data_IF_409756929271
#
_entry.id   IF_409756929271
#
_cell.length_a   1.000
_cell.length_b   1.000
_cell.length_c   1.000
_cell.angle_alpha   90.00
_cell.angle_beta   90.00
_cell.angle_gamma   90.00
#
_symmetry.space_group_name_H-M   'P 1'
#
loop_
_entity.id
_entity.type
_entity.pdbx_description
1 polymer ?
#
# COMPACT_ATOMS: atom_id res chain seq x y z
N UNK A 1 -29.92 18.70 11.15
CA UNK A 1 -29.66 18.00 12.51
C UNK A 1 -28.48 16.88 11.69
N UNK A 2 -28.37 16.41 10.73
CA UNK A 2 -27.55 15.05 9.98
C UNK A 2 -26.00 15.61 9.97
N UNK A 3 -25.57 16.86 9.32
CA UNK A 3 -24.69 17.25 8.45
C UNK A 3 -23.69 17.64 9.70
N UNK A 4 -24.44 17.92 11.46
CA UNK A 4 -23.78 18.28 12.35
C UNK A 4 -23.51 16.72 13.21
N UNK A 5 -24.09 15.58 12.66
CA UNK A 5 -23.93 14.67 13.57
C UNK A 5 -22.93 13.95 12.44
N UNK A 6 -22.55 14.14 11.48
CA UNK A 6 -21.38 13.41 10.84
C UNK A 6 -20.18 14.31 10.98
N UNK A 7 -20.08 15.30 11.08
CA UNK A 7 -18.68 16.29 11.35
C UNK A 7 -18.39 16.06 12.61
N UNK A 8 -19.14 15.59 14.47
CA UNK A 8 -18.87 15.46 15.15
C UNK A 8 -18.49 13.43 15.16
N UNK A 9 -18.95 12.96 14.36
CA UNK A 9 -18.12 11.31 14.13
C UNK A 9 -16.54 11.80 13.58
N UNK A 10 -16.62 12.47 12.36
CA UNK A 10 -15.28 12.66 11.73
C UNK A 10 -14.36 13.22 12.75
N UNK A 11 -14.77 14.03 13.36
CA UNK A 11 -14.26 14.37 14.28
C UNK A 11 -13.73 13.54 15.44
N UNK A 12 -14.51 13.07 16.18
CA UNK A 12 -13.94 11.54 16.31
C UNK A 12 -13.18 10.55 16.13
N UNK A 13 -12.93 10.14 14.89
CA UNK A 13 -12.19 9.31 14.22
C UNK A 13 -10.72 9.50 14.30
N UNK A 14 -10.61 11.18 14.31
CA UNK A 14 -9.43 11.91 14.55
C UNK A 14 -8.81 11.84 15.96
N UNK A 15 -9.56 11.17 16.55
CA UNK A 15 -8.98 11.57 17.76
C UNK A 15 -9.64 12.49 18.58
N UNK A 16 -10.54 12.94 18.93
CA UNK A 16 -11.09 13.59 19.99
C UNK A 16 -12.36 13.05 20.35
N UNK A 17 -12.33 13.37 22.12
CA UNK A 17 -13.31 13.12 22.70
C UNK A 17 -14.95 13.30 22.23
N UNK A 18 -15.97 12.88 22.46
CA UNK A 18 -17.63 13.35 22.43
C UNK A 18 -17.14 14.87 22.98
N UNK A 19 -16.98 14.72 23.91
CA UNK A 19 -17.11 16.34 24.35
C UNK A 19 -16.25 17.40 23.58
N UNK A 20 -14.74 16.97 23.58
CA UNK A 20 -13.88 18.21 22.78
C UNK A 20 -14.33 18.18 21.42
N UNK A 21 -14.86 17.11 20.49
CA UNK A 21 -15.61 17.60 19.41
C UNK A 21 -16.66 18.00 19.19
N UNK A 22 -17.68 18.48 20.21
CA UNK A 22 -18.36 18.67 20.63
C UNK A 22 -17.94 20.45 20.84
N UNK A 23 -17.58 20.75 21.91
CA UNK A 23 -16.76 21.91 22.17
C UNK A 23 -15.71 22.48 20.94
N UNK A 24 -15.17 21.98 20.03
CA UNK A 24 -14.23 22.37 19.10
C UNK A 24 -15.68 22.79 18.13
N UNK A 25 -16.78 22.00 17.65
CA UNK A 25 -18.02 22.14 16.54
C UNK A 25 -18.31 23.91 17.64
N UNK A 26 -18.85 24.22 19.06
CA UNK A 26 -19.57 25.06 19.41
C UNK A 26 -18.56 26.72 19.46
N UNK A 27 -17.05 26.17 19.15
CA UNK A 27 -16.71 27.28 19.08
C UNK A 27 -16.37 27.95 17.65
N UNK A 28 -16.57 26.83 16.36
CA UNK A 28 -16.56 27.25 15.02
C UNK A 28 -17.67 27.72 15.00
N UNK A 29 -18.98 27.53 14.98
CA UNK A 29 -20.28 27.91 15.15
C UNK A 29 -19.92 29.43 15.93
N UNK A 30 -19.46 30.02 17.12
CA UNK A 30 -19.22 30.97 17.60
C UNK A 30 -18.23 31.72 17.84
N UNK A 31 -17.49 32.03 16.58
CA UNK A 31 -15.48 32.49 16.59
C UNK A 31 -15.81 33.99 17.78
N UNK A 32 -14.79 34.34 17.75
CA UNK A 32 -14.60 35.30 19.00
C UNK A 32 -14.98 35.31 19.93
N UNK A 33 -15.58 34.04 20.43
CA UNK A 33 -16.10 34.41 21.95
C UNK A 33 -15.06 33.91 22.88
N UNK A 34 -15.14 34.16 23.90
CA UNK A 34 -14.53 33.89 25.40
C UNK A 34 -15.02 32.25 25.90
N UNK A 35 -14.25 31.85 26.45
CA UNK A 35 -14.34 30.24 26.86
C UNK A 35 -15.52 30.27 27.79
N UNK A 36 -16.04 31.45 28.97
CA UNK A 36 -17.09 31.15 29.44
C UNK A 36 -18.38 30.88 28.52
N UNK A 37 -18.69 32.17 27.67
CA UNK A 37 -19.72 32.42 26.51
C UNK A 37 -19.84 31.26 25.67
N UNK A 38 -18.96 30.08 25.36
CA UNK A 38 -18.36 28.70 25.13
C UNK A 38 -19.18 27.86 25.57
N UNK A 39 -18.91 27.91 27.08
CA UNK A 39 -19.22 27.18 28.31
C UNK A 39 -20.82 27.05 28.63
N UNK A 40 -21.21 27.89 28.03
CA UNK A 40 -22.77 28.86 28.27
C UNK A 40 -23.59 28.46 26.85
N UNK A 41 -22.63 28.63 25.84
CA UNK A 41 -23.78 28.08 24.33
C UNK A 41 -23.42 26.78 24.18
N UNK A 42 -22.85 25.91 25.08
CA UNK A 42 -22.69 24.50 24.43
C UNK A 42 -23.19 23.83 25.47
N UNK A 43 -23.37 24.56 26.89
CA UNK A 43 -24.01 23.41 27.98
C UNK A 43 -22.69 22.77 28.79
N UNK A 44 -21.34 23.22 28.81
CA UNK A 44 -20.40 22.33 29.25
C UNK A 44 -20.55 22.97 30.89
N UNK A 45 -19.58 21.70 31.79
CA UNK A 45 -19.19 22.32 33.04
C UNK A 45 -17.89 22.75 32.74
N UNK A 46 -17.67 23.87 33.78
CA UNK A 46 -16.35 24.56 34.25
C UNK A 46 -15.30 23.99 33.24
N UNK A 47 -15.00 22.50 34.06
CA UNK A 47 -13.93 22.24 34.31
C UNK A 47 -13.92 21.10 32.98
N UNK A 48 -15.22 20.62 32.38
CA UNK A 48 -15.16 20.32 30.71
C UNK A 48 -14.57 21.55 30.22
N UNK A 49 -14.92 22.37 30.09
CA UNK A 49 -14.79 23.72 28.76
C UNK A 49 -13.38 23.72 28.49
N UNK A 50 -12.66 24.16 30.51
CA UNK A 50 -11.39 24.36 29.86
C UNK A 50 -10.38 23.54 29.52
N UNK A 51 -10.51 22.21 30.32
CA UNK A 51 -10.21 20.81 30.02
C UNK A 51 -10.18 20.36 28.10
N UNK A 52 -11.25 20.75 27.98
CA UNK A 52 -11.43 20.24 26.24
C UNK A 52 -10.59 21.79 25.21
N UNK A 53 -10.80 22.75 25.88
CA UNK A 53 -10.13 23.80 25.39
C UNK A 53 -8.50 24.00 25.41
N UNK A 54 -8.08 23.41 26.53
CA UNK A 54 -6.87 23.00 26.71
C UNK A 54 -6.05 22.14 25.61
N UNK A 55 -6.60 20.96 25.50
CA UNK A 55 -6.69 19.96 24.74
C UNK A 55 -6.48 20.34 22.99
N UNK A 56 -7.35 20.84 23.23
CA UNK A 56 -7.73 21.37 21.48
C UNK A 56 -6.36 22.69 21.00
N UNK A 57 -6.13 23.67 21.82
CA UNK A 57 -5.10 24.34 22.08
C UNK A 57 -3.82 23.47 21.30
N UNK A 58 -3.46 22.51 22.41
CA UNK A 58 -2.35 21.71 22.39
C UNK A 58 -2.11 20.88 20.98
N UNK A 59 -3.55 20.51 20.54
CA UNK A 59 -3.19 19.85 19.20
C UNK A 59 -3.99 20.84 18.20
N UNK A 60 -3.33 22.37 18.67
CA UNK A 60 -3.36 23.34 17.17
C UNK A 60 -4.74 23.11 16.35
N UNK A 61 -5.31 23.08 17.13
CA UNK A 61 -7.29 23.04 16.48
C UNK A 61 -7.81 24.04 16.78
N UNK A 62 -7.80 24.99 17.84
CA UNK A 62 -7.81 26.17 18.50
C UNK A 62 -7.01 26.91 18.40
N UNK A 63 -7.23 28.64 18.22
CA UNK A 63 -6.37 29.55 18.49
C UNK A 63 -6.89 30.50 19.45
N UNK A 64 -6.04 31.30 20.57
CA UNK A 64 -6.55 32.34 21.24
C UNK A 64 -5.28 33.65 20.63
N UNK A 65 -6.12 35.21 20.85
CA UNK A 65 -6.36 36.27 20.87
C UNK A 65 -4.68 36.71 21.56
N UNK A 66 -3.50 36.95 22.09
CA UNK A 66 -2.91 37.47 22.07
C UNK A 66 -2.82 38.16 23.22
N UNK A 67 -3.75 39.46 22.68
CA UNK A 67 -3.72 40.59 23.48
C UNK A 67 -4.86 41.00 24.41
N UNK A 68 -5.52 40.19 24.52
CA UNK A 68 -6.56 39.97 25.40
C UNK A 68 -6.95 39.46 26.82
N UNK A 69 -6.42 39.78 28.02
CA UNK A 69 -6.94 38.95 29.08
C UNK A 69 -8.55 38.39 29.45
N UNK A 70 -9.30 39.09 28.28
CA UNK A 70 -10.67 37.41 28.01
C UNK A 70 -10.24 37.20 26.85
N UNK A 71 -9.48 36.16 26.65
CA UNK A 71 -9.13 35.52 25.61
C UNK A 71 -9.92 34.90 24.59
N UNK A 72 -10.41 35.07 23.60
CA UNK A 72 -11.02 35.06 22.52
C UNK A 72 -10.27 34.00 21.78
N UNK A 73 -11.27 33.01 21.32
CA UNK A 73 -11.07 31.54 21.07
C UNK A 73 -11.36 31.22 19.29
N UNK A 74 -11.04 31.12 18.45
CA UNK A 74 -10.95 30.61 17.41
C UNK A 74 -10.96 29.12 16.77
N UNK A 75 -11.93 28.22 16.30
CA UNK A 75 -11.52 27.33 15.63
C UNK A 75 -11.04 27.40 14.09
N UNK A 76 -9.93 26.53 13.78
CA UNK A 76 -9.02 26.68 12.39
C UNK A 76 -9.97 25.62 11.70
N UNK A 77 -10.33 26.05 9.98
CA UNK A 77 -11.57 25.33 9.36
C UNK A 77 -11.21 23.92 9.28
N UNK A 78 -12.19 23.15 9.22
CA UNK A 78 -12.88 22.25 8.71
C UNK A 78 -11.52 21.45 7.37
N UNK A 79 -11.54 22.31 6.83
CA UNK A 79 -10.19 22.27 5.27
C UNK A 79 -8.75 22.55 5.94
N UNK A 80 -8.71 23.54 7.09
CA UNK A 80 -7.24 23.46 7.69
C UNK A 80 -7.10 22.22 8.82
N UNK A 81 -7.85 21.83 8.84
CA UNK A 81 -7.54 20.09 9.30
C UNK A 81 -7.50 19.37 8.49
N UNK A 82 -8.02 19.20 7.74
CA UNK A 82 -7.86 18.25 6.22
C UNK A 82 -6.52 18.73 5.92
N UNK A 83 -6.08 19.58 5.64
CA UNK A 83 -4.83 19.73 5.24
C UNK A 83 -3.59 19.27 6.53
N UNK A 84 -4.15 19.78 7.45
CA UNK A 84 -3.01 19.18 8.66
C UNK A 84 -3.05 17.59 8.50
N UNK A 85 -4.25 16.82 8.91
CA UNK A 85 -3.94 15.31 8.17
C UNK A 85 -3.18 14.92 7.48
N UNK A 86 -3.58 15.57 5.83
CA UNK A 86 -2.40 15.09 4.76
C UNK A 86 -1.12 15.02 5.11
N UNK A 87 -0.60 16.14 5.80
CA UNK A 87 0.73 16.33 5.94
C UNK A 87 1.04 15.35 6.95
N UNK A 88 0.60 15.01 7.71
CA UNK A 88 0.63 14.41 8.84
C UNK A 88 0.82 12.75 8.42
N UNK A 89 0.02 12.58 7.59
CA UNK A 89 -0.24 11.29 6.66
C UNK A 89 1.18 11.05 5.72
N UNK A 90 1.67 12.14 5.36
CA UNK A 90 2.39 11.91 4.35
C UNK A 90 3.94 11.34 5.32
N UNK A 91 4.08 11.88 6.11
CA UNK A 91 5.28 12.00 7.45
C UNK A 91 5.59 10.64 7.61
N UNK A 92 3.90 10.35 8.07
CA UNK A 92 4.23 8.77 8.77
C UNK A 92 4.59 7.97 7.81
N UNK A 93 4.11 8.34 6.68
CA UNK A 93 4.55 7.50 4.98
C UNK A 93 6.12 7.13 5.03
N UNK A 94 6.67 8.05 5.39
CA UNK A 94 7.96 8.61 4.82
C UNK A 94 8.73 8.21 6.09
N UNK A 95 8.05 7.88 7.06
CA UNK A 95 8.52 7.38 8.43
C UNK A 95 8.74 6.02 8.63
N UNK A 96 7.47 5.75 7.93
CA UNK A 96 7.57 4.29 7.75
C UNK A 96 8.59 3.18 6.77
N UNK A 97 8.39 4.07 5.57
CA UNK A 97 9.19 3.37 4.56
C UNK A 97 11.12 3.71 5.15
N UNK A 98 11.06 4.50 5.94
CA UNK A 98 12.35 4.89 6.27
C UNK A 98 12.70 3.69 7.70
N UNK A 99 11.80 3.50 8.31
CA UNK A 99 11.98 2.34 8.81
C UNK A 99 12.09 0.96 8.69
N UNK A 100 11.44 0.55 7.36
CA UNK A 100 11.42 -0.65 6.34
C UNK A 100 12.95 -0.34 5.89
N UNK A 101 13.65 0.56 5.38
CA UNK A 101 14.45 0.66 4.67
C UNK A 101 15.79 0.25 5.74
N UNK A 102 15.66 0.83 7.16
CA UNK A 102 16.53 0.68 7.86
C UNK A 102 16.66 -0.52 8.51
N UNK A 103 15.51 -1.15 8.63
CA UNK A 103 14.96 -3.12 8.91
C UNK A 103 15.97 -3.51 8.11
N UNK A 104 15.86 -2.95 6.52
CA UNK A 104 16.35 -4.02 5.61
C UNK A 104 17.97 -3.99 5.59
N UNK A 105 18.59 -3.11 6.23
CA UNK A 105 19.83 -2.32 6.37
C UNK A 105 20.53 -3.21 7.60
N UNK A 106 19.66 -3.53 8.62
CA UNK A 106 20.08 -3.78 9.90
C UNK A 106 20.12 -5.69 9.85
N UNK A 107 19.26 -6.16 8.98
CA UNK A 107 19.24 -7.47 8.34
C UNK A 107 20.65 -7.52 7.88
N UNK A 108 21.11 -6.51 6.92
CA UNK A 108 22.33 -6.77 6.33
C UNK A 108 23.34 -7.02 7.09
N UNK A 109 23.51 -6.20 8.21
CA UNK A 109 24.69 -5.93 9.25
C UNK A 109 24.81 -7.00 10.22
N UNK A 110 24.08 -7.14 10.48
CA UNK A 110 23.65 -7.84 12.14
C UNK A 110 23.27 -9.61 11.74
N UNK A 111 22.59 -9.82 11.05
CA UNK A 111 21.71 -11.14 10.59
C UNK A 111 22.11 -11.99 9.24
N UNK A 112 22.77 -13.01 9.45
CA UNK A 112 22.61 -14.33 8.57
C UNK A 112 21.38 -14.77 8.59
N UNK A 113 20.19 -13.78 8.76
CA UNK A 113 18.98 -14.80 8.30
C UNK A 113 19.45 -15.17 6.51
N UNK A 114 19.40 -16.35 6.48
CA UNK A 114 19.00 -16.57 5.20
C UNK A 114 17.34 -16.37 5.45
N UNK A 115 17.25 -15.44 4.36
CA UNK A 115 15.44 -15.60 3.96
C UNK A 115 14.99 -16.78 4.41
N UNK A 116 13.94 -16.64 4.66
CA UNK A 116 12.67 -17.72 4.90
C UNK A 116 12.71 -18.42 3.70
N UNK A 117 12.85 -20.36 3.84
CA UNK A 117 12.93 -20.97 2.06
C UNK A 117 11.83 -20.37 1.39
N UNK A 118 10.86 -20.11 1.82
CA UNK A 118 9.41 -19.87 1.62
C UNK A 118 8.96 -18.75 2.50
N UNK A 119 8.41 -17.34 1.57
CA UNK A 119 7.75 -16.73 1.95
C UNK A 119 6.35 -16.37 1.10
N UNK A 120 5.07 -16.31 2.60
CA UNK A 120 4.23 -16.01 1.66
C UNK A 120 2.78 -14.94 2.08
N UNK A 121 2.79 -13.85 0.81
CA UNK A 121 1.67 -12.66 1.22
C UNK A 121 0.45 -12.84 0.74
N UNK A 122 -0.69 -12.53 1.96
CA UNK A 122 -2.00 -12.19 1.41
C UNK A 122 -2.40 -11.10 1.14
N UNK A 123 -2.18 -10.28 1.94
CA UNK A 123 -1.97 -8.66 1.66
C UNK A 123 -2.06 -8.16 0.71
N UNK A 124 -2.85 -7.39 -0.43
CA UNK A 124 -2.71 -7.10 -1.53
C UNK A 124 -1.73 -5.81 -1.38
N UNK A 125 -1.07 -5.05 -0.58
CA UNK A 125 -0.35 -4.18 -0.59
C UNK A 125 0.93 -4.86 -0.29
N UNK A 126 1.17 -6.04 0.28
CA UNK A 126 2.54 -6.32 0.09
C UNK A 126 2.36 -7.14 -1.00
N UNK A 127 1.63 -8.10 -1.76
CA UNK A 127 2.23 -8.72 -3.17
C UNK A 127 1.84 -7.70 -3.91
N UNK A 128 2.12 -6.03 -3.41
CA UNK A 128 2.14 -5.57 -4.85
C UNK A 128 3.55 -5.05 -4.23
N UNK A 129 4.14 -4.93 -3.65
CA UNK A 129 5.38 -4.30 -2.86
C UNK A 129 6.09 -5.20 -3.60
N UNK A 130 5.80 -6.85 -3.43
CA UNK A 130 6.93 -7.76 -3.58
C UNK A 130 7.12 -7.34 -5.27
N UNK A 131 6.41 -7.09 -5.91
CA UNK A 131 6.64 -6.93 -7.21
C UNK A 131 7.23 -6.06 -8.24
N UNK A 132 6.95 -4.84 -7.00
CA UNK A 132 8.12 -3.91 -7.15
C UNK A 132 9.34 -4.03 -7.14
N UNK A 133 10.00 -5.10 -5.68
CA UNK A 133 11.09 -5.44 -5.16
C UNK A 133 11.75 -5.69 -6.67
N UNK A 134 10.98 -6.30 -7.22
CA UNK A 134 11.77 -6.90 -8.69
C UNK A 134 12.35 -6.26 -9.68
N UNK A 135 11.75 -4.82 -9.47
CA UNK A 135 12.72 -3.90 -10.43
C UNK A 135 14.26 -3.42 -9.59
N UNK A 136 14.16 -3.53 -8.44
CA UNK A 136 15.70 -3.68 -7.84
C UNK A 136 16.64 -4.42 -7.62
N UNK A 137 15.57 -5.85 -8.09
CA UNK A 137 16.48 -7.09 -7.92
C UNK A 137 17.49 -7.44 -9.25
N UNK A 138 18.33 -8.02 -9.21
CA UNK A 138 19.80 -8.41 -9.98
C UNK A 138 19.78 -9.53 -10.42
N UNK A 139 18.83 -9.35 -11.58
CA UNK A 139 18.36 -10.27 -13.00
C UNK A 139 18.75 -9.89 -14.26
N UNK A 140 19.04 -10.94 -15.15
CA UNK A 140 18.93 -10.06 -16.65
C UNK A 140 18.14 -11.05 -17.60
N UNK A 141 17.75 -12.00 -16.92
CA UNK A 141 16.43 -13.23 -17.65
C UNK A 141 15.50 -13.67 -16.92
N UNK A 142 14.21 -13.71 -17.43
CA UNK A 142 13.08 -14.25 -16.56
C UNK A 142 12.59 -15.85 -17.87
N UNK A 143 12.29 -16.63 -16.80
CA UNK A 143 11.49 -17.78 -17.04
C UNK A 143 9.85 -17.73 -16.61
N UNK A 144 9.15 -17.57 -17.19
CA UNK A 144 7.67 -17.56 -16.81
C UNK A 144 6.86 -18.64 -17.37
N UNK A 145 5.70 -19.31 -16.48
CA UNK A 145 5.29 -20.32 -16.60
C UNK A 145 3.54 -19.96 -16.11
N UNK A 146 2.28 -20.12 -16.67
CA UNK A 146 1.06 -19.42 -15.97
C UNK A 146 0.08 -19.07 -17.02
N UNK A 147 -0.45 -18.23 -16.03
CA UNK A 147 -2.08 -17.76 -16.85
C UNK A 147 -0.99 -16.18 -16.72
N UNK A 148 -1.49 -15.89 -18.14
CA UNK A 148 -0.90 -13.90 -18.63
C UNK A 148 -2.07 -13.20 -17.70
N UNK A 149 -3.46 -13.92 -17.41
CA UNK A 149 -4.48 -12.89 -16.66
C UNK A 149 -3.80 -12.94 -14.78
N UNK A 150 -3.57 -13.47 -14.58
CA UNK A 150 -3.05 -13.95 -12.93
C UNK A 150 -1.65 -12.98 -12.70
N UNK A 151 -0.70 -12.61 -14.01
CA UNK A 151 0.38 -11.60 -13.83
C UNK A 151 -0.07 -10.55 -13.43
N UNK A 152 -1.49 -9.91 -14.12
CA UNK A 152 -1.73 -8.78 -13.80
C UNK A 152 -2.95 -8.53 -12.60
N UNK A 153 -3.49 -9.75 -12.81
CA UNK A 153 -4.75 -9.52 -11.70
C UNK A 153 -3.73 -9.77 -9.79
N UNK A 154 -3.12 -10.53 -9.38
CA UNK A 154 -2.14 -10.65 -8.58
C UNK A 154 -1.79 -9.66 -8.42
N UNK A 155 -0.55 -9.19 -8.93
CA UNK A 155 0.23 -8.14 -8.26
C UNK A 155 -0.39 -6.88 -8.52
N UNK A 156 -1.36 -6.47 -9.13
CA UNK A 156 -2.67 -4.94 -9.53
C UNK A 156 -1.92 -4.57 -10.63
N UNK A 157 -2.56 -4.40 -11.76
CA UNK A 157 -2.84 -3.59 -12.98
C UNK A 157 -1.53 -2.90 -13.37
N UNK A 158 -1.27 -1.99 -12.56
CA UNK A 158 -0.56 -1.05 -12.60
C UNK A 158 1.14 -1.22 -11.93
N UNK A 159 0.55 -1.73 -11.37
CA UNK A 159 2.51 -2.83 -10.55
C UNK A 159 3.16 -3.64 -11.62
N UNK A 160 2.18 -4.57 -12.52
CA UNK A 160 2.65 -5.40 -13.54
C UNK A 160 2.95 -4.81 -14.74
N UNK A 161 2.00 -3.69 -15.25
CA UNK A 161 2.64 -2.52 -15.76
C UNK A 161 3.83 -1.73 -16.06
N UNK A 162 4.19 -1.01 -14.92
CA UNK A 162 5.63 -0.47 -14.63
C UNK A 162 6.46 -1.68 -14.96
N UNK A 163 6.70 -2.98 -14.07
CA UNK A 163 7.28 -3.96 -14.04
C UNK A 163 7.98 -4.34 -15.53
N UNK A 164 6.56 -4.28 -16.67
CA UNK A 164 6.85 -4.81 -18.18
C UNK A 164 7.84 -4.19 -18.66
N UNK A 165 6.82 -2.73 -18.57
CA UNK A 165 7.61 -1.20 -18.74
C UNK A 165 8.82 -1.04 -18.92
N UNK A 166 9.50 -0.94 -17.32
CA UNK A 166 10.69 -0.91 -16.44
C UNK A 166 11.82 -1.98 -17.30
N UNK A 167 11.39 -3.44 -17.35
CA UNK A 167 12.26 -4.59 -17.59
C UNK A 167 12.59 -4.04 -19.37
N UNK A 168 11.48 -3.97 -20.03
CA UNK A 168 11.95 -3.79 -21.18
C UNK A 168 12.92 -2.48 -21.56
N UNK A 169 12.80 -1.13 -20.87
CA UNK A 169 13.64 -0.21 -21.01
C UNK A 169 14.98 -0.46 -20.64
N UNK A 170 15.12 -1.71 -19.73
CA UNK A 170 16.25 -1.92 -19.20
C UNK A 170 17.21 -3.68 -19.84
N UNK A 171 16.57 -3.57 -20.97
CA UNK A 171 16.97 -4.67 -22.03
C UNK A 171 17.04 -5.94 -21.39
N UNK A 172 16.03 -6.27 -20.39
CA UNK A 172 15.57 -7.42 -19.54
C UNK A 172 15.30 -8.21 -20.44
N UNK A 173 15.26 -9.79 -20.78
CA UNK A 173 14.40 -10.84 -21.18
C UNK A 173 13.62 -11.57 -21.01
N UNK A 174 12.92 -11.88 -21.40
CA UNK A 174 11.85 -13.11 -20.29
C UNK A 174 11.46 -14.09 -21.77
N UNK A 175 11.34 -15.04 -21.03
CA UNK A 175 10.91 -16.35 -21.91
C UNK A 175 9.15 -16.84 -21.45
N UNK A 176 8.43 -16.77 -21.79
CA UNK A 176 7.15 -17.19 -21.36
C UNK A 176 6.13 -18.17 -21.90
N UNK A 177 6.11 -18.81 -21.13
CA UNK A 177 4.91 -20.18 -22.00
C UNK A 177 3.33 -19.69 -20.92
N UNK A 178 2.09 -19.45 -21.84
CA UNK A 178 0.81 -18.71 -21.71
C UNK A 178 -0.21 -20.10 -21.31
N UNK A 179 -0.88 -19.90 -20.44
CA UNK A 179 -1.19 -21.71 -20.19
C UNK A 179 -3.20 -21.09 -20.37
N UNK A 180 -2.68 -19.84 -20.87
CA UNK A 180 -5.01 -19.76 -21.44
C UNK A 180 -4.93 -18.66 -22.43
N UNK A 181 -6.11 -18.50 -23.03
CA UNK A 181 -5.75 -17.24 -23.89
C UNK A 181 -6.95 -15.97 -23.63
N UNK A 182 -6.59 -15.66 -22.70
CA UNK A 182 -7.55 -14.01 -22.33
C UNK A 182 -7.01 -13.05 -22.42
N UNK A 183 -7.67 -11.92 -22.45
CA UNK A 183 -7.58 -10.71 -23.20
C UNK A 183 -5.89 -10.13 -22.56
N UNK A 184 -5.36 -10.19 -21.58
CA UNK A 184 -3.64 -9.70 -21.06
C UNK A 184 -2.73 -10.67 -22.00
N UNK A 185 -2.97 -12.22 -22.20
CA UNK A 185 -2.08 -12.75 -22.55
C UNK A 185 -2.25 -12.48 -24.04
N UNK A 186 -3.43 -11.86 -24.70
CA UNK A 186 -3.54 -11.72 -25.98
C UNK A 186 -2.47 -10.64 -26.36
N UNK A 187 -2.43 -9.29 -25.68
CA UNK A 187 -1.84 -8.53 -25.51
C UNK A 187 -0.52 -8.68 -25.29
N UNK A 188 -0.29 -9.51 -24.13
CA UNK A 188 1.44 -9.90 -24.11
C UNK A 188 2.09 -10.49 -25.47
N UNK A 189 1.36 -11.36 -26.42
CA UNK A 189 2.10 -12.05 -27.21
C UNK A 189 2.03 -11.09 -28.90
N UNK A 190 1.03 -10.24 -28.63
CA UNK A 190 1.34 -9.07 -29.59
C UNK A 190 2.29 -8.29 -29.27
N UNK A 191 3.05 -8.25 -28.25
CA UNK A 191 3.86 -7.14 -27.95
C UNK A 191 4.96 -7.76 -27.47
N UNK A 192 5.32 -8.78 -28.26
CA UNK A 192 6.68 -9.86 -27.63
C UNK A 192 8.16 -9.15 -27.84
N UNK A 193 8.08 -8.68 -29.03
CA UNK A 193 9.53 -7.82 -29.96
C UNK A 193 9.46 -7.19 -29.16
N UNK A 194 8.76 -5.75 -28.83
CA UNK A 194 8.61 -4.55 -28.27
C UNK A 194 9.28 -4.60 -26.92
N UNK A 195 8.38 -5.93 -26.28
CA UNK A 195 8.65 -5.75 -24.97
C UNK A 195 9.72 -7.09 -24.65
N UNK A 196 10.60 -7.43 -25.50
CA UNK A 196 11.83 -8.52 -25.24
C UNK A 196 11.71 -9.49 -24.94
N UNK A 197 10.39 -10.32 -24.80
CA UNK A 197 9.83 -11.74 -24.58
C UNK A 197 9.37 -11.97 -25.87
N UNK A 198 9.83 -13.59 -25.38
CA UNK A 198 9.64 -14.63 -26.64
C UNK A 198 8.65 -14.87 -25.64
N UNK A 199 7.16 -15.23 -26.24
CA UNK A 199 6.37 -15.64 -25.77
C UNK A 199 5.81 -17.20 -26.18
N UNK A 200 5.33 -18.20 -25.80
CA UNK A 200 4.59 -18.91 -26.93
C UNK A 200 3.60 -19.34 -25.57
N UNK A 201 2.56 -19.83 -26.31
CA UNK A 201 0.92 -20.41 -25.86
C UNK A 201 0.89 -21.68 -25.92
N UNK A 202 0.49 -22.45 -24.79
CA UNK A 202 0.15 -23.83 -24.41
C UNK A 202 -1.35 -24.35 -23.26
N UNK A 203 -2.14 -24.45 -24.16
CA UNK A 203 -3.20 -24.67 -22.98
C UNK A 203 -3.49 -25.40 -22.27
N UNK A 204 -2.91 -24.67 -21.28
CA UNK A 204 -3.13 -26.14 -19.78
C UNK A 204 -4.48 -25.34 -19.26
N UNK A 205 -5.72 -26.30 -18.72
CA UNK A 205 -6.37 -25.92 -17.65
C UNK A 205 -6.29 -25.81 -16.33
N UNK A 206 -5.14 -26.35 -16.15
CA UNK A 206 -4.62 -27.03 -14.53
C UNK A 206 -3.89 -25.83 -14.08
N UNK A 207 -3.06 -25.30 -15.01
CA UNK A 207 -2.24 -24.16 -14.63
C UNK A 207 -2.80 -22.89 -15.03
N UNK A 208 -4.24 -22.57 -15.18
CA UNK A 208 -4.80 -20.84 -15.13
C UNK A 208 -4.70 -20.40 -13.65
N UNK A 209 -4.54 -20.94 -12.67
CA UNK A 209 -4.65 -20.22 -11.65
C UNK A 209 -3.71 -19.50 -10.99
N UNK A 210 -2.30 -19.83 -11.48
CA UNK A 210 -1.14 -18.77 -10.80
C UNK A 210 0.23 -18.23 -12.24
N UNK A 211 0.65 -17.53 -11.79
CA UNK A 211 1.67 -17.45 -13.23
C UNK A 211 2.91 -17.54 -12.22
N UNK A 212 4.11 -17.97 -13.04
CA UNK A 212 5.33 -18.63 -11.83
C UNK A 212 6.37 -18.08 -12.99
N UNK A 213 6.86 -17.00 -11.80
CA UNK A 213 8.20 -16.26 -12.45
C UNK A 213 9.69 -17.10 -11.68
N UNK A 214 10.68 -17.31 -12.82
CA UNK A 214 11.98 -18.35 -12.01
C UNK A 214 12.81 -17.21 -12.52
N UNK A 215 13.53 -16.78 -11.44
CA UNK A 215 14.75 -15.36 -11.39
C UNK A 215 16.07 -16.55 -10.99
N UNK A 216 17.31 -15.69 -11.43
CA UNK A 216 18.69 -16.31 -10.83
C UNK A 216 18.50 -17.11 -9.54
N UNK A 217 17.95 -16.22 -8.66
CA UNK A 217 18.23 -16.15 -6.89
C UNK A 217 16.60 -16.42 -6.09
N UNK A 218 15.83 -16.45 -7.10
CA UNK A 218 14.36 -16.77 -6.13
C UNK A 218 13.44 -17.35 -7.16
N UNK A 219 11.95 -17.89 -6.79
CA UNK A 219 11.02 -18.05 -7.93
C UNK A 219 9.74 -17.17 -6.96
N UNK A 220 9.22 -16.75 -8.12
CA UNK A 220 7.87 -15.97 -7.83
C UNK A 220 6.59 -16.27 -8.12
N UNK A 221 5.42 -17.00 -7.67
CA UNK A 221 4.39 -16.97 -7.95
C UNK A 221 2.92 -16.79 -7.38
N UNK A 222 2.30 -15.67 -8.26
CA UNK A 222 1.45 -15.24 -8.05
C UNK A 222 -0.14 -16.43 -8.20
N UNK A 223 -0.56 -16.67 -7.19
CA UNK A 223 -1.35 -17.41 -7.07
C UNK A 223 -2.70 -16.75 -6.77
N UNK A 224 -3.84 -17.10 -7.49
CA UNK A 224 -5.38 -17.08 -7.13
C UNK A 224 -6.08 -18.93 -6.58
N UNK A 225 -6.31 -18.72 -5.21
CA UNK A 225 -6.80 -19.82 -4.25
C UNK A 225 -8.36 -19.38 -4.22
N UNK A 226 -9.15 -20.84 -4.72
CA UNK A 226 -11.10 -20.01 -4.83
C UNK A 226 -11.11 -19.96 -3.22
N UNK A 227 -10.10 -20.73 -2.17
CA UNK A 227 -10.63 -20.28 -0.61
C UNK A 227 -9.77 -19.06 0.28
N UNK A 228 -8.10 -19.26 -0.09
CA UNK A 228 -7.49 -18.50 0.42
C UNK A 228 -7.03 -16.90 0.06
N UNK A 229 -7.65 -17.18 -1.32
CA UNK A 229 -7.64 -15.88 -2.11
C UNK A 229 -6.38 -15.49 -3.29
N UNK A 230 -6.29 -14.13 -3.33
CA UNK A 230 -5.08 -13.75 -3.77
C UNK A 230 -3.54 -13.73 -2.85
N UNK A 231 -2.44 -14.71 -3.65
CA UNK A 231 -1.08 -14.65 -2.66
C UNK A 231 -0.25 -14.60 -3.88
N UNK A 232 1.43 -14.34 -2.98
CA UNK A 232 2.19 -14.42 -3.28
C UNK A 232 3.57 -15.16 -2.77
N UNK A 233 3.91 -16.29 -3.38
CA UNK A 233 4.35 -17.25 -2.86
C UNK A 233 6.41 -16.41 -3.55
N UNK A 234 7.04 -16.55 -2.56
CA UNK A 234 8.26 -16.10 -2.98
C UNK A 234 9.48 -17.38 -2.28
N UNK A 235 9.82 -18.18 -3.22
CA UNK A 235 10.99 -19.17 -2.97
C UNK A 235 12.20 -18.98 -3.23
N UNK A 236 13.15 -18.75 -1.88
CA UNK A 236 14.93 -18.50 -1.93
C UNK A 236 15.53 -19.67 -2.34
N UNK A 237 14.85 -20.66 -1.37
CA UNK A 237 15.13 -22.29 -1.61
C UNK A 237 16.10 -22.68 -2.68
N UNK A 238 17.48 -23.33 -2.88
CA UNK A 238 18.45 -23.18 -4.04
C UNK A 238 17.37 -24.50 -4.52
N UNK A 239 17.56 -25.31 -3.85
CA UNK A 239 16.65 -26.56 -4.72
C UNK A 239 15.57 -26.95 -5.47
N UNK A 240 14.65 -25.73 -4.98
CA UNK A 240 13.16 -25.71 -5.04
C UNK A 240 13.71 -24.80 -6.49
N UNK A 241 14.31 -23.66 -6.56
CA UNK A 241 14.75 -23.33 -7.99
C UNK A 241 15.12 -23.58 -9.15
N UNK A 242 16.43 -24.60 -8.64
CA UNK A 242 17.05 -25.57 -9.28
C UNK A 242 15.60 -26.50 -10.05
N UNK A 243 14.94 -27.16 -9.19
CA UNK A 243 13.22 -27.61 -9.99
C UNK A 243 12.84 -26.98 -10.82
N UNK A 244 12.07 -25.33 -10.36
CA UNK A 244 11.43 -24.78 -11.14
C UNK A 244 12.18 -24.49 -12.88
N UNK A 245 12.96 -24.17 -12.81
CA UNK A 245 13.91 -24.02 -13.49
C UNK A 245 14.11 -24.95 -14.34
N UNK A 246 14.66 -26.08 -14.22
CA UNK A 246 14.34 -27.44 -15.17
C UNK A 246 13.49 -28.08 -15.55
N UNK A 247 11.99 -27.74 -15.19
CA UNK A 247 10.51 -27.85 -15.14
C UNK A 247 10.19 -27.01 -16.35
N UNK A 248 10.45 -25.66 -15.86
CA UNK A 248 10.32 -24.73 -16.92
C UNK A 248 11.19 -25.21 -18.70
N UNK A 249 12.41 -25.15 -18.64
CA UNK A 249 12.80 -25.94 -19.64
C UNK A 249 12.50 -27.06 -20.04
N UNK A 250 12.08 -27.76 -19.59
CA UNK A 250 10.71 -29.14 -20.10
C UNK A 250 9.97 -28.64 -20.84
N UNK A 251 9.21 -27.69 -20.08
CA UNK A 251 7.95 -27.34 -20.94
C UNK A 251 8.44 -26.27 -22.44
N UNK A 252 9.59 -25.63 -21.96
CA UNK A 252 9.78 -24.90 -23.04
C UNK A 252 10.43 -25.55 -24.46
N UNK A 253 11.11 -26.15 -24.02
CA UNK A 253 11.13 -27.33 -25.37
C UNK A 253 10.08 -28.30 -25.84
N UNK A 254 9.13 -28.38 -25.64
CA UNK A 254 8.46 -29.34 -25.62
C UNK A 254 6.95 -28.40 -26.08
N UNK A 255 7.01 -27.81 -26.39
CA UNK A 255 6.03 -26.26 -26.87
C UNK A 255 6.79 -25.62 -28.22
#
# INVERSE_FOLDING_TARGET
>A
MEIKRHILDLLKRIGLTGTEAKFYLTVYQNPQKTIAEIQKAGGFSHTSAYRSFERLKGLKLLTSSPDNWRKNIEAISLRAISEKLGRESLKLRKAQYELRSIENLMKLTNYQETPEPIEIFSDQNQITEECYKLLNADWNHISCYGSGERSYEIPGEKAMTDFVTWRARKGKTINAVFTELGTHTKELLKKNEQELRNGKLYIDPHSQNFMTYVYDKQVTIWQKDEELGKRAIIIHDPGLIKMYRTNFEKIWTAV
#
